data_IF_697909187655
#
_entry.id   IF_697909187655
#
_cell.length_a   1.000
_cell.length_b   1.000
_cell.length_c   1.000
_cell.angle_alpha   90.00
_cell.angle_beta   90.00
_cell.angle_gamma   90.00
#
_symmetry.space_group_name_H-M   'P 1'
#
loop_
_entity.id
_entity.type
_entity.pdbx_description
1 polymer ?
#
# COMPACT_ATOMS: atom_id res chain seq x y z
N UNK A 1 46.08 27.57 53.16
CA UNK A 1 45.76 27.87 51.64
C UNK A 1 45.95 27.74 50.25
N UNK A 2 45.33 26.96 49.59
CA UNK A 2 43.96 26.23 49.57
C UNK A 2 43.11 27.74 48.59
N UNK A 3 43.20 26.99 47.66
CA UNK A 3 42.59 27.98 46.03
C UNK A 3 43.22 28.62 44.97
N UNK A 4 42.52 28.79 43.74
CA UNK A 4 43.54 28.74 42.87
C UNK A 4 44.57 27.94 42.29
N UNK A 5 43.97 27.86 40.62
CA UNK A 5 45.05 27.05 40.06
C UNK A 5 44.88 25.65 39.55
N UNK A 6 44.31 25.16 39.61
CA UNK A 6 43.17 24.30 38.43
C UNK A 6 42.16 23.80 38.32
N UNK A 7 41.41 25.01 37.87
CA UNK A 7 39.92 24.97 36.83
C UNK A 7 39.94 25.96 35.67
N UNK A 8 40.95 25.86 35.35
CA UNK A 8 40.97 26.93 33.76
C UNK A 8 40.95 26.19 32.92
N UNK A 9 40.56 25.08 32.78
CA UNK A 9 41.73 23.91 31.32
C UNK A 9 40.05 22.47 31.32
N UNK A 10 39.06 22.31 32.22
CA UNK A 10 38.02 21.81 32.00
C UNK A 10 36.85 22.30 31.74
N UNK A 11 36.75 23.62 31.05
CA UNK A 11 35.21 24.39 30.69
C UNK A 11 35.35 25.03 29.31
N UNK A 12 36.34 24.45 27.95
CA UNK A 12 36.08 24.93 27.26
C UNK A 12 36.29 23.49 26.06
N UNK A 13 35.89 22.12 26.42
CA UNK A 13 35.30 21.69 25.69
C UNK A 13 34.31 20.88 25.47
N UNK A 14 33.29 21.65 26.51
CA UNK A 14 31.53 21.52 26.62
C UNK A 14 31.14 22.43 25.46
N UNK A 15 31.40 22.55 24.25
CA UNK A 15 30.81 22.85 22.97
C UNK A 15 31.33 21.99 22.35
N UNK A 16 31.10 21.24 21.49
CA UNK A 16 31.01 20.23 20.70
C UNK A 16 29.64 21.12 20.17
N UNK A 17 30.04 21.59 19.10
CA UNK A 17 28.49 22.89 18.12
C UNK A 17 28.34 21.47 17.76
N UNK A 18 27.36 20.72 17.96
CA UNK A 18 26.66 19.38 17.32
C UNK A 18 25.98 20.45 15.97
N UNK A 19 26.42 20.57 14.81
CA UNK A 19 26.04 21.11 13.80
C UNK A 19 25.07 20.27 13.48
N UNK A 20 23.72 20.17 13.86
CA UNK A 20 22.76 19.81 13.36
C UNK A 20 22.41 20.88 11.93
N UNK A 21 22.77 19.99 11.14
CA UNK A 21 22.60 20.17 9.82
C UNK A 21 21.11 20.96 9.80
N UNK A 22 20.73 22.41 10.06
CA UNK A 22 19.13 22.78 9.69
C UNK A 22 19.11 21.94 8.35
N UNK A 23 17.92 21.20 8.67
CA UNK A 23 17.73 21.10 6.56
C UNK A 23 17.07 22.25 6.32
N UNK A 24 17.24 22.52 5.39
CA UNK A 24 17.17 24.20 5.02
C UNK A 24 15.52 24.92 4.22
N UNK A 25 15.15 25.27 4.70
CA UNK A 25 13.67 26.22 4.34
C UNK A 25 13.38 25.49 2.76
N UNK A 26 12.11 24.95 2.53
CA UNK A 26 11.81 24.09 1.01
C UNK A 26 11.04 25.27 0.40
N UNK A 27 11.90 26.13 -1.28
CA UNK A 27 10.96 26.66 -1.62
C UNK A 27 10.20 26.11 -3.14
N UNK A 28 9.80 26.06 -2.93
CA UNK A 28 8.71 25.50 -4.84
C UNK A 28 8.16 27.04 -5.10
N UNK A 29 8.88 26.93 -6.36
CA UNK A 29 8.50 27.71 -7.70
C UNK A 29 8.11 26.75 -9.06
N UNK A 30 6.61 27.39 -9.38
CA UNK A 30 6.12 26.34 -10.20
C UNK A 30 5.71 27.31 -11.42
N UNK A 31 6.03 26.61 -12.96
CA UNK A 31 5.40 27.12 -13.92
C UNK A 31 3.70 26.06 -14.06
N UNK A 32 2.70 26.90 -14.20
CA UNK A 32 1.35 26.04 -14.52
C UNK A 32 0.93 26.70 -15.66
N UNK A 33 -0.33 25.68 -16.78
CA UNK A 33 -0.95 25.87 -17.44
C UNK A 33 -1.82 26.65 -17.54
N UNK A 34 -2.36 27.65 -17.93
CA UNK A 34 -3.69 28.55 -17.91
C UNK A 34 -4.77 27.67 -18.27
N UNK A 35 -5.73 27.67 -17.81
CA UNK A 35 -6.14 28.56 -16.64
C UNK A 35 -5.91 27.75 -15.20
N UNK A 36 -5.28 28.48 -14.55
CA UNK A 36 -4.68 28.18 -12.87
C UNK A 36 -5.04 28.88 -12.12
N UNK A 37 -6.00 28.76 -10.82
CA UNK A 37 -6.81 29.73 -10.40
C UNK A 37 -5.76 30.00 -8.89
N UNK A 38 -5.74 29.02 -8.57
CA UNK A 38 -4.81 28.33 -7.20
C UNK A 38 -3.73 27.23 -7.93
N UNK A 39 -2.55 27.24 -6.98
CA UNK A 39 -1.75 26.15 -7.00
C UNK A 39 -1.20 25.63 -5.58
N UNK A 40 -1.40 24.48 -5.17
CA UNK A 40 -1.12 23.86 -4.13
C UNK A 40 0.09 22.66 -4.40
N UNK A 41 0.84 23.04 -3.19
CA UNK A 41 1.85 22.04 -2.25
C UNK A 41 1.70 20.63 -1.60
N UNK A 42 2.01 19.59 -1.88
CA UNK A 42 1.73 18.51 -1.15
C UNK A 42 2.87 17.61 -1.19
N UNK A 43 3.22 16.90 -0.03
CA UNK A 43 4.55 16.31 -0.01
C UNK A 43 4.64 15.13 1.04
N UNK A 44 5.96 14.03 1.21
CA UNK A 44 6.01 13.25 2.40
C UNK A 44 6.21 14.73 3.37
N UNK A 45 6.85 16.08 3.42
CA UNK A 45 6.87 17.12 4.29
C UNK A 45 5.71 17.07 4.93
N UNK A 46 4.61 17.03 4.80
CA UNK A 46 3.68 17.35 5.45
C UNK A 46 2.72 16.01 5.35
N UNK A 47 3.37 14.66 5.23
CA UNK A 47 2.35 13.91 5.70
C UNK A 47 1.45 13.61 4.35
N UNK A 48 1.65 14.09 3.31
CA UNK A 48 0.78 13.98 2.10
C UNK A 48 -1.45 15.02 2.70
N UNK A 49 -0.85 16.06 3.64
CA UNK A 49 -1.91 16.76 3.60
C UNK A 49 -2.13 17.75 2.58
N UNK A 50 -2.91 17.49 1.62
CA UNK A 50 -3.49 18.11 0.40
C UNK A 50 -4.04 19.99 0.76
N UNK A 51 -4.20 20.19 1.80
CA UNK A 51 -5.35 20.96 1.91
C UNK A 51 -4.41 22.09 3.14
N UNK A 52 -2.77 22.16 3.01
CA UNK A 52 -2.66 23.02 4.39
C UNK A 52 -1.24 23.68 3.32
N UNK A 53 -0.75 23.73 2.17
CA UNK A 53 0.02 24.92 1.70
C UNK A 53 0.09 25.23 0.26
N UNK A 54 -1.39 26.13 0.08
CA UNK A 54 -1.45 27.11 -0.59
C UNK A 54 -0.59 27.64 -1.35
N UNK A 55 0.02 27.56 -2.43
CA UNK A 55 1.03 28.63 -3.12
C UNK A 55 0.66 30.34 -2.99
N UNK A 56 1.76 31.25 -3.28
CA UNK A 56 1.30 32.58 -3.76
C UNK A 56 1.39 32.73 -5.00
N UNK A 57 0.04 33.43 -5.64
CA UNK A 57 -0.06 33.38 -7.15
C UNK A 57 1.55 34.68 -7.07
N UNK A 58 2.14 34.59 -8.08
CA UNK A 58 2.84 35.78 -8.84
C UNK A 58 2.53 36.01 -9.92
N UNK A 59 1.74 35.63 -10.71
CA UNK A 59 0.95 35.80 -12.29
C UNK A 59 0.49 35.28 -12.88
N UNK A 60 -0.58 35.06 -13.78
CA UNK A 60 -1.13 34.17 -14.49
C UNK A 60 -0.97 32.83 -14.62
N UNK A 61 0.69 32.42 -14.57
CA UNK A 61 1.35 30.79 -14.85
C UNK A 61 2.24 30.45 -14.07
N UNK A 62 2.40 31.61 -12.84
CA UNK A 62 3.83 31.55 -11.92
C UNK A 62 3.10 31.11 -10.26
N UNK A 63 3.82 30.59 -9.42
CA UNK A 63 3.47 30.33 -8.43
C UNK A 63 4.70 29.67 -7.24
N UNK A 64 4.71 30.49 -5.70
CA UNK A 64 5.99 30.05 -5.16
C UNK A 64 5.34 30.09 -3.59
N UNK A 65 5.89 29.34 -3.28
CA UNK A 65 5.87 28.83 -1.06
C UNK A 65 7.55 28.65 -0.77
N UNK A 66 7.24 29.48 0.47
CA UNK A 66 8.27 28.52 1.13
C UNK A 66 7.61 28.21 2.39
N UNK A 67 8.69 26.85 2.94
CA UNK A 67 8.12 26.06 3.67
C UNK A 67 9.31 26.28 4.68
N UNK A 68 9.29 26.55 5.92
CA UNK A 68 9.98 26.71 6.76
C UNK A 68 10.18 25.35 7.90
N UNK A 69 11.17 25.13 7.30
CA UNK A 69 12.12 23.83 8.15
C UNK A 69 10.91 23.15 9.95
N UNK A 70 10.71 23.71 10.40
CA UNK A 70 9.98 23.60 11.34
C UNK A 70 8.86 23.36 11.00
N UNK A 71 8.24 23.27 9.90
CA UNK A 71 6.74 22.72 9.85
C UNK A 71 6.93 21.27 8.65
N UNK A 72 8.38 20.91 8.65
CA UNK A 72 8.48 20.06 7.43
C UNK A 72 8.84 18.19 8.74
N UNK A 73 8.09 17.23 8.55
CA UNK A 73 8.20 16.53 9.12
C UNK A 73 9.60 15.75 9.21
N UNK A 74 10.27 15.51 10.53
CA UNK A 74 11.78 15.05 10.28
C UNK A 74 11.89 13.79 10.32
N UNK A 75 13.34 13.76 9.79
CA UNK A 75 13.68 12.65 9.66
C UNK A 75 13.68 11.96 8.15
N UNK A 76 13.15 12.68 7.26
CA UNK A 76 13.40 12.45 5.93
C UNK A 76 14.56 12.44 5.34
N UNK A 77 14.74 11.69 4.41
CA UNK A 77 16.02 11.52 3.64
C UNK A 77 15.98 11.97 1.99
N UNK A 78 14.38 12.51 1.75
CA UNK A 78 14.56 12.94 0.38
C UNK A 78 13.08 12.98 0.58
N UNK A 79 12.84 14.95 0.12
CA UNK A 79 11.90 15.31 0.14
C UNK A 79 10.65 14.81 -1.42
N UNK A 80 9.63 14.21 -1.58
CA UNK A 80 8.89 13.78 -2.72
C UNK A 80 7.43 14.67 -2.73
N UNK A 81 6.76 15.33 -3.51
CA UNK A 81 5.84 16.07 -3.53
C UNK A 81 5.12 16.25 -4.91
N UNK A 82 3.99 16.49 -4.85
CA UNK A 82 3.40 16.94 -6.34
C UNK A 82 2.13 18.09 -6.14
N UNK A 83 1.75 18.75 -7.26
CA UNK A 83 1.50 20.20 -7.15
C UNK A 83 -0.46 19.80 -7.60
N UNK A 84 -0.87 20.43 -7.15
CA UNK A 84 -2.75 20.68 -7.17
C UNK A 84 -3.22 21.95 -7.84
N UNK A 85 -3.74 22.10 -8.72
CA UNK A 85 -4.75 23.14 -8.82
C UNK A 85 -5.56 23.36 -8.28
N UNK A 86 -6.10 23.24 -6.84
CA UNK A 86 -7.09 23.49 -5.94
C UNK A 86 -6.68 22.41 -4.75
N UNK A 87 -6.47 22.72 -3.50
CA UNK A 87 -6.29 22.27 -2.45
C UNK A 87 -7.48 21.07 -2.06
N UNK A 88 -7.18 20.30 -1.05
CA UNK A 88 -8.09 19.13 -0.15
C UNK A 88 -8.47 18.34 -0.86
N UNK A 89 -8.48 18.14 -2.42
CA UNK A 89 -8.59 16.97 -3.38
C UNK A 89 -7.54 16.26 -4.57
N UNK A 90 -7.55 15.33 -4.38
CA UNK A 90 -6.58 14.66 -5.68
C UNK A 90 -7.29 14.33 -7.18
N UNK A 91 -8.17 15.18 -7.10
CA UNK A 91 -8.83 15.53 -8.16
C UNK A 91 -8.42 16.57 -9.37
N UNK A 92 -7.41 17.19 -8.45
CA UNK A 92 -6.60 18.16 -9.11
C UNK A 92 -5.61 18.28 -9.45
N UNK A 93 -4.73 17.27 -9.40
CA UNK A 93 -3.42 17.06 -8.93
C UNK A 93 -2.66 16.79 -10.89
N UNK A 94 -2.00 17.31 -10.74
CA UNK A 94 -0.87 17.44 -11.99
C UNK A 94 -0.76 15.46 -13.06
N UNK A 95 -0.58 16.34 -14.13
CA UNK A 95 -0.25 14.80 -15.33
C UNK A 95 0.45 15.36 -15.96
N UNK A 96 1.31 14.17 -16.42
CA UNK A 96 1.99 14.63 -17.99
C UNK A 96 0.97 15.45 -18.78
N UNK A 97 1.85 15.84 -20.21
CA UNK A 97 1.30 16.02 -21.29
C UNK A 97 0.27 15.57 -21.45
N UNK A 98 -0.15 14.28 -21.90
CA UNK A 98 -1.00 13.09 -22.38
C UNK A 98 -1.94 13.10 -21.36
N UNK A 99 -1.93 13.55 -20.03
CA UNK A 99 -2.68 13.74 -18.82
C UNK A 99 -2.85 12.44 -18.47
N UNK A 100 -1.86 11.76 -18.57
CA UNK A 100 -1.52 10.31 -17.53
C UNK A 100 -0.98 10.87 -16.00
N UNK A 101 -1.10 9.67 -15.33
CA UNK A 101 -0.59 9.84 -13.98
C UNK A 101 0.88 9.58 -14.09
N UNK A 102 1.64 10.59 -13.39
CA UNK A 102 3.35 10.66 -13.13
C UNK A 102 3.46 10.35 -11.60
N UNK A 103 5.04 9.25 -11.66
CA UNK A 103 5.60 9.78 -10.51
C UNK A 103 5.46 10.87 -9.30
N UNK A 104 5.77 10.78 -8.28
CA UNK A 104 5.71 12.13 -7.20
C UNK A 104 7.25 12.28 -7.78
N UNK A 105 7.32 14.39 -7.50
CA UNK A 105 8.63 15.10 -8.16
C UNK A 105 9.88 14.29 -6.32
N UNK A 106 10.90 14.58 -7.15
CA UNK A 106 11.65 14.19 -6.16
C UNK A 106 12.56 15.87 -5.89
N UNK A 107 12.28 16.71 -4.66
CA UNK A 107 13.05 18.01 -4.26
C UNK A 107 13.92 18.15 -4.98
N UNK A 108 14.12 19.21 -6.43
CA UNK A 108 15.53 19.73 -6.14
C UNK A 108 15.44 21.28 -6.13
N UNK A 109 16.21 22.09 -5.82
CA UNK A 109 16.35 23.37 -6.25
C UNK A 109 15.85 24.09 -7.42
N UNK A 110 14.74 24.75 -7.88
CA UNK A 110 14.46 24.84 -8.94
C UNK A 110 13.22 25.04 -9.28
N UNK A 111 12.83 25.48 -10.82
CA UNK A 111 11.60 25.68 -11.01
C UNK A 111 11.19 24.25 -12.03
N UNK A 112 9.74 24.42 -10.95
CA UNK A 112 9.47 23.34 -11.96
C UNK A 112 8.01 23.67 -13.00
N UNK A 113 7.67 22.71 -13.90
CA UNK A 113 6.57 22.97 -14.40
C UNK A 113 5.59 21.99 -14.34
N UNK A 114 4.50 22.04 -14.62
CA UNK A 114 3.71 21.68 -14.76
C UNK A 114 2.62 21.60 -16.01
N UNK A 115 2.76 20.13 -16.69
CA UNK A 115 2.17 20.05 -17.53
C UNK A 115 0.50 20.27 -18.15
N UNK A 116 -0.42 19.72 -17.12
CA UNK A 116 -1.48 19.65 -17.34
C UNK A 116 -1.98 19.22 -15.47
N UNK A 117 -3.43 19.70 -15.64
CA UNK A 117 -4.13 18.73 -14.39
C UNK A 117 -4.93 17.79 -14.53
N UNK A 118 -5.25 17.26 -13.79
CA UNK A 118 -6.00 16.28 -13.63
C UNK A 118 -8.00 16.86 -14.11
N UNK A 119 -8.22 17.75 -13.20
CA UNK A 119 -9.18 18.85 -13.35
C UNK A 119 -8.26 20.15 -13.05
N UNK A 120 -9.27 21.27 -13.54
CA UNK A 120 -8.92 22.44 -13.33
C UNK A 120 -9.85 23.22 -11.65
N UNK A 121 -9.60 23.36 -10.64
CA UNK A 121 -10.35 24.23 -9.68
C UNK A 121 -10.62 25.23 -10.20
N UNK A 122 -12.05 25.72 -10.31
CA UNK A 122 -12.40 27.01 -10.50
C UNK A 122 -13.10 27.37 -8.87
N UNK A 123 -12.30 28.24 -8.72
CA UNK A 123 -13.17 28.91 -6.63
C UNK A 123 -14.42 29.78 -7.71
N UNK A 124 -14.82 30.01 -8.81
CA UNK A 124 -15.94 31.56 -8.80
C UNK A 124 -16.77 29.86 -9.24
N UNK A 125 -16.86 28.84 -9.46
CA UNK A 125 -17.75 27.48 -10.00
C UNK A 125 -17.84 26.79 -8.29
N UNK A 126 -19.42 27.70 -7.60
CA UNK A 126 -19.46 26.97 -6.89
C UNK A 126 -19.66 25.57 -6.31
N UNK A 127 -19.56 24.77 -5.67
CA UNK A 127 -20.07 22.96 -5.41
C UNK A 127 -21.60 23.21 -5.62
N UNK A 128 -21.92 22.14 -6.41
CA UNK A 128 -23.66 22.09 -6.74
C UNK A 128 -23.86 20.22 -5.71
N UNK A 129 -24.20 20.38 -4.80
CA UNK A 129 -24.45 19.70 -4.11
C UNK A 129 -25.95 19.08 -4.89
N UNK A 130 -26.08 17.91 -5.20
CA UNK A 130 -27.44 17.31 -5.82
C UNK A 130 -27.65 15.89 -5.41
N UNK A 131 -29.66 15.61 -5.28
CA UNK A 131 -29.60 14.50 -6.19
C UNK A 131 -29.40 14.26 -7.41
N UNK A 132 -28.59 13.49 -7.64
CA UNK A 132 -28.96 12.95 -9.39
C UNK A 132 -29.65 11.45 -9.63
N UNK A 133 -30.12 11.25 -10.79
CA UNK A 133 -30.34 10.16 -11.67
C UNK A 133 -29.85 9.92 -12.41
N UNK A 134 -28.81 8.56 -12.41
CA UNK A 134 -28.33 7.83 -13.76
C UNK A 134 -28.95 7.22 -14.45
N UNK A 135 -29.11 7.34 -15.55
CA UNK A 135 -30.13 6.04 -16.38
C UNK A 135 -28.78 5.31 -17.66
N UNK A 136 -28.37 3.79 -17.27
CA UNK A 136 -27.95 3.05 -17.95
C UNK A 136 -28.50 2.61 -18.68
N UNK A 137 -28.50 2.70 -20.66
CA UNK A 137 -28.19 1.24 -21.55
C UNK A 137 -27.19 0.81 -21.66
N UNK A 138 -27.31 -0.50 -20.98
CA UNK A 138 -26.70 -1.81 -21.21
C UNK A 138 -26.24 -2.92 -22.15
N UNK A 139 -25.79 -3.83 -22.62
CA UNK A 139 -26.24 -4.85 -23.42
C UNK A 139 -27.28 -5.69 -22.67
N UNK A 140 -27.85 -6.34 -23.71
CA UNK A 140 -28.99 -7.49 -23.44
C UNK A 140 -28.61 -8.76 -22.29
N UNK A 141 -27.86 -9.02 -22.56
CA UNK A 141 -27.00 -9.79 -21.15
C UNK A 141 -26.69 -9.86 -20.21
N UNK A 142 -26.68 -8.56 -19.53
CA UNK A 142 -26.15 -7.83 -18.35
C UNK A 142 -27.18 -8.13 -17.31
N UNK A 143 -26.67 -8.49 -16.57
CA UNK A 143 -28.18 -9.30 -15.66
C UNK A 143 -28.24 -8.46 -14.22
N UNK A 144 -27.66 -7.68 -13.71
CA UNK A 144 -27.65 -6.80 -12.69
C UNK A 144 -26.51 -6.16 -13.02
N UNK A 145 -26.66 -4.26 -12.69
CA UNK A 145 -25.72 -3.41 -12.63
C UNK A 145 -25.59 -2.84 -11.49
N UNK A 146 -24.17 -2.02 -11.51
CA UNK A 146 -23.76 -1.27 -10.17
C UNK A 146 -23.04 -0.04 -10.54
N UNK A 147 -23.22 0.91 -9.63
CA UNK A 147 -23.00 2.18 -9.78
C UNK A 147 -21.87 2.81 -9.02
N UNK A 148 -20.75 2.60 -9.12
CA UNK A 148 -19.49 3.99 -8.15
C UNK A 148 -19.11 4.70 -8.52
N UNK A 149 -18.38 5.64 -8.03
CA UNK A 149 -17.91 6.63 -8.39
C UNK A 149 -16.87 7.90 -7.25
N UNK A 150 -17.27 9.40 -7.59
CA UNK A 150 -16.58 10.17 -6.32
C UNK A 150 -17.54 10.15 -5.43
N UNK A 151 -19.20 9.73 -5.29
CA UNK A 151 -19.81 10.21 -4.70
C UNK A 151 -20.17 8.61 -2.94
N UNK A 152 -19.09 7.37 -3.41
CA UNK A 152 -19.15 6.73 -3.02
C UNK A 152 -17.30 6.22 -2.53
N UNK A 153 -16.42 7.25 -2.73
CA UNK A 153 -14.97 7.18 -2.70
C UNK A 153 -14.49 6.28 -3.44
N UNK A 154 -15.07 5.86 -5.09
CA UNK A 154 -14.66 4.28 -5.71
C UNK A 154 -14.46 3.39 -5.03
N UNK A 155 -15.65 2.93 -3.95
CA UNK A 155 -15.71 1.71 -3.22
C UNK A 155 -15.79 0.52 -4.33
N UNK A 156 -15.78 -0.83 -3.92
CA UNK A 156 -15.85 -1.83 -4.21
C UNK A 156 -17.39 -2.03 -4.22
N UNK A 157 -18.17 -2.15 -5.78
CA UNK A 157 -19.42 -2.77 -6.45
C UNK A 157 -20.27 -3.45 -4.56
N UNK A 158 -20.96 -3.08 -4.38
CA UNK A 158 -21.71 -3.95 -3.82
C UNK A 158 -23.38 -4.00 -3.50
N UNK A 159 -24.70 -4.52 -3.00
CA UNK A 159 -25.94 -3.53 -3.15
C UNK A 159 -26.25 -2.84 -2.86
N UNK A 160 -25.63 -2.02 -2.03
CA UNK A 160 -25.27 -0.74 -1.72
C UNK A 160 -25.65 0.30 -2.50
N UNK A 161 -24.67 0.03 -4.11
CA UNK A 161 -24.32 0.68 -5.10
C UNK A 161 -25.49 -0.32 -6.54
N UNK A 162 -25.95 -1.38 -6.17
CA UNK A 162 -26.89 -1.56 -7.34
C UNK A 162 -27.95 -0.79 -7.66
N UNK A 163 -27.92 -0.72 -9.17
CA UNK A 163 -28.93 -0.31 -9.85
C UNK A 163 -30.05 -1.10 -10.26
N UNK A 164 -31.42 -0.10 -10.18
CA UNK A 164 -33.07 -0.75 -9.98
C UNK A 164 -32.95 -0.86 -11.91
N UNK A 165 -33.26 -2.42 -11.89
CA UNK A 165 -34.01 -2.83 -13.73
C UNK A 165 -34.98 -1.47 -14.20
N UNK A 166 -35.26 -0.79 -15.34
CA UNK A 166 -36.13 -0.22 -15.62
C UNK A 166 -37.19 -1.22 -16.68
N UNK A 167 -36.18 -1.52 -17.64
CA UNK A 167 -36.95 -2.17 -18.80
C UNK A 167 -35.71 -2.86 -19.72
N UNK A 168 -36.45 -3.74 -20.46
CA UNK A 168 -35.58 -4.47 -21.70
C UNK A 168 -36.47 -3.95 -23.06
N UNK A 169 -35.14 -3.66 -24.24
CA UNK A 169 -35.79 -2.69 -25.39
C UNK A 169 -34.86 -3.33 -26.52
N UNK A 170 -35.00 -2.82 -27.69
CA UNK A 170 -34.12 -3.09 -29.02
C UNK A 170 -32.85 -3.39 -28.94
N UNK A 171 -32.11 -2.25 -28.28
CA UNK A 171 -30.74 -1.68 -27.58
C UNK A 171 -30.18 -2.32 -26.48
N UNK A 172 -31.03 -3.19 -25.56
CA UNK A 172 -30.43 -3.94 -24.35
C UNK A 172 -31.43 -3.51 -23.03
N UNK A 173 -30.81 -3.62 -22.17
CA UNK A 173 -31.58 -3.17 -21.14
C UNK A 173 -31.32 -1.82 -20.10
N UNK A 174 -32.10 -1.10 -19.69
CA UNK A 174 -32.08 -0.40 -18.89
C UNK A 174 -32.19 -0.22 -17.57
N UNK A 175 -31.81 0.78 -16.72
CA UNK A 175 -30.97 0.86 -15.47
C UNK A 175 -31.20 2.07 -14.63
N UNK A 176 -31.71 2.17 -13.61
CA UNK A 176 -31.47 3.32 -13.09
C UNK A 176 -31.03 3.27 -11.49
N UNK A 177 -29.75 4.65 -10.83
CA UNK A 177 -29.69 4.65 -9.48
C UNK A 177 -30.22 6.30 -9.30
N UNK A 178 -30.28 6.63 -8.36
CA UNK A 178 -30.80 7.68 -7.67
C UNK A 178 -29.76 8.21 -6.64
N UNK A 179 -28.82 8.96 -6.71
CA UNK A 179 -28.12 9.11 -5.26
C UNK A 179 -27.52 10.26 -4.92
N UNK A 180 -26.81 11.03 -3.86
CA UNK A 180 -26.68 12.55 -3.76
C UNK A 180 -24.80 12.44 -3.62
N UNK A 181 -24.28 13.67 -4.65
CA UNK A 181 -23.20 14.14 -4.92
C UNK A 181 -23.58 15.84 -3.89
N UNK A 182 -21.95 15.89 -3.27
CA UNK A 182 -21.63 16.95 -2.83
C UNK A 182 -21.47 18.10 -3.75
N UNK A 183 -20.74 17.53 -5.07
CA UNK A 183 -20.40 18.76 -6.46
C UNK A 183 -20.76 18.16 -7.59
N UNK A 184 -22.09 18.23 -8.26
CA UNK A 184 -22.26 17.57 -9.19
C UNK A 184 -20.96 18.14 -10.42
N UNK A 185 -20.22 19.37 -10.53
CA UNK A 185 -19.09 19.40 -11.27
C UNK A 185 -18.41 18.25 -10.95
N UNK A 186 -17.60 17.32 -9.89
CA UNK A 186 -16.72 16.84 -9.56
C UNK A 186 -17.41 15.54 -9.91
N UNK A 187 -18.17 15.39 -10.06
CA UNK A 187 -19.55 13.82 -9.94
C UNK A 187 -18.63 13.24 -11.61
N UNK A 188 -17.88 12.13 -10.83
CA UNK A 188 -17.63 11.26 -11.49
C UNK A 188 -18.13 9.45 -11.37
N UNK A 189 -18.15 8.54 -12.53
CA UNK A 189 -18.62 7.40 -11.87
C UNK A 189 -18.49 6.34 -13.20
N UNK A 190 -18.42 5.20 -12.95
CA UNK A 190 -18.19 3.78 -13.79
C UNK A 190 -19.25 2.66 -13.17
N UNK A 191 -19.57 2.00 -14.33
CA UNK A 191 -20.30 0.83 -14.07
C UNK A 191 -19.49 -0.51 -14.15
N UNK A 192 -20.36 -1.63 -13.10
CA UNK A 192 -19.98 -3.00 -12.66
C UNK A 192 -20.85 -3.53 -13.31
N UNK A 193 -21.01 -4.79 -14.61
CA UNK A 193 -21.59 -5.67 -15.00
C UNK A 193 -21.84 -6.76 -13.35
N UNK A 194 -21.73 -6.47 -12.19
CA UNK A 194 -21.69 -7.47 -11.23
C UNK A 194 -20.89 -6.40 -9.64
N UNK A 195 -20.76 -7.29 -8.65
CA UNK A 195 -20.61 -6.83 -7.58
C UNK A 195 -19.18 -6.67 -7.46
N UNK A 196 -17.77 -6.75 -8.53
CA UNK A 196 -16.88 -6.47 -8.65
C UNK A 196 -15.90 -5.28 -9.41
N UNK A 197 -15.03 -5.18 -9.37
CA UNK A 197 -13.72 -4.63 -10.49
C UNK A 197 -13.62 -5.54 -11.73
N UNK A 198 -13.89 -6.94 -11.28
CA UNK A 198 -13.84 -7.73 -12.53
C UNK A 198 -14.77 -7.93 -13.55
N UNK A 199 -16.09 -6.52 -12.94
CA UNK A 199 -17.20 -6.34 -13.89
C UNK A 199 -17.09 -5.22 -14.19
N UNK A 200 -16.30 -5.00 -14.18
CA UNK A 200 -16.07 -2.74 -15.10
C UNK A 200 -16.59 -3.11 -16.52
N UNK A 201 -17.23 -1.78 -16.96
CA UNK A 201 -17.02 -1.57 -18.32
C UNK A 201 -15.84 -1.53 -18.89
N UNK A 202 -15.63 -1.81 -20.12
CA UNK A 202 -14.33 -2.00 -20.90
C UNK A 202 -14.18 -0.22 -21.99
N UNK A 203 -15.35 0.49 -21.79
CA UNK A 203 -15.33 1.79 -22.61
C UNK A 203 -14.05 2.74 -21.32
N UNK A 204 -12.68 3.20 -21.87
CA UNK A 204 -12.08 3.97 -21.15
C UNK A 204 -12.43 5.23 -19.93
N UNK A 205 -12.07 5.70 -19.48
CA UNK A 205 -11.68 6.59 -18.50
C UNK A 205 -13.06 6.62 -17.73
N UNK A 206 -13.77 7.61 -16.96
CA UNK A 206 -14.21 7.44 -16.10
C UNK A 206 -15.82 8.50 -16.79
N UNK A 207 -16.91 8.25 -16.85
CA UNK A 207 -17.84 9.05 -17.01
C UNK A 207 -17.69 10.37 -16.25
N UNK A 208 -18.16 11.68 -16.56
CA UNK A 208 -18.33 13.05 -15.75
C UNK A 208 -19.91 12.83 -15.91
N UNK A 209 -20.64 13.65 -14.81
CA UNK A 209 -21.83 14.32 -14.88
C UNK A 209 -21.68 15.48 -16.09
N UNK A 210 -22.81 15.22 -17.15
CA UNK A 210 -22.80 15.86 -18.21
C UNK A 210 -23.23 17.44 -18.17
N UNK A 211 -24.23 17.48 -17.19
CA UNK A 211 -24.79 18.96 -17.34
C UNK A 211 -25.92 19.11 -15.48
N UNK A 212 -24.85 19.90 -14.87
CA UNK A 212 -25.33 20.12 -13.26
C UNK A 212 -26.18 20.75 -12.89
N UNK A 213 -26.59 21.34 -14.36
CA UNK A 213 -27.99 21.74 -14.61
C UNK A 213 -29.38 20.89 -14.25
N UNK A 214 -28.93 20.00 -14.80
CA UNK A 214 -30.17 18.89 -14.57
C UNK A 214 -29.45 17.59 -14.02
N UNK A 215 -30.99 17.13 -13.02
CA UNK A 215 -30.98 16.24 -12.09
C UNK A 215 -30.64 14.69 -12.51
N UNK A 216 -30.98 15.07 -14.06
CA UNK A 216 -30.93 13.53 -14.67
C UNK A 216 -30.02 13.04 -15.78
N UNK A 217 -29.47 12.37 -16.08
CA UNK A 217 -28.19 12.25 -17.22
C UNK A 217 -28.53 10.58 -17.29
N UNK A 218 -28.58 10.65 -18.78
CA UNK A 218 -28.12 8.80 -19.67
C UNK A 218 -26.75 8.77 -20.01
N UNK A 219 -26.75 7.61 -19.68
CA UNK A 219 -25.24 7.10 -20.31
C UNK A 219 -25.54 5.88 -20.82
N UNK A 220 -24.85 5.40 -22.21
CA UNK A 220 -25.00 3.93 -23.33
C UNK A 220 -23.57 3.66 -22.53
N UNK A 221 -23.54 2.15 -21.96
CA UNK A 221 -22.30 0.85 -21.45
C UNK A 221 -22.18 0.09 -22.71
N UNK A 222 -21.82 -0.01 -23.26
CA UNK A 222 -20.93 -1.22 -24.67
C UNK A 222 -20.75 -2.26 -24.22
N UNK A 223 -19.72 -2.51 -23.30
CA UNK A 223 -18.99 -3.67 -22.46
C UNK A 223 -18.79 -3.80 -21.44
N UNK A 224 -18.34 -4.56 -21.03
CA UNK A 224 -17.81 -5.21 -19.51
C UNK A 224 -16.83 -5.77 -19.71
N UNK A 225 -16.07 -5.98 -19.12
CA UNK A 225 -14.66 -7.04 -18.85
C UNK A 225 -15.34 -8.48 -18.49
N UNK A 226 -16.11 -8.25 -17.67
CA UNK A 226 -16.98 -9.82 -17.86
C UNK A 226 -18.67 -9.52 -17.28
N UNK A 227 -19.77 -10.27 -17.23
CA UNK A 227 -20.67 -10.35 -16.64
C UNK A 227 -21.08 -11.19 -15.74
N UNK A 228 -21.55 -11.06 -14.59
CA UNK A 228 -22.11 -11.46 -13.16
C UNK A 228 -23.62 -12.06 -13.26
N UNK A 229 -23.31 -13.96 -13.30
CA UNK A 229 -24.65 -14.48 -13.26
C UNK A 229 -25.05 -14.85 -11.73
N UNK A 230 -26.31 -14.23 -11.00
CA UNK A 230 -26.27 -14.73 -9.78
C UNK A 230 -26.71 -16.01 -9.57
N UNK A 231 -26.86 -16.65 -10.44
CA UNK A 231 -27.51 -17.68 -10.67
C UNK A 231 -26.11 -19.11 -10.53
N UNK A 232 -25.20 -18.51 -10.86
CA UNK A 232 -23.79 -18.82 -11.08
C UNK A 232 -22.29 -18.78 -9.87
N UNK A 233 -23.14 -18.86 -8.76
CA UNK A 233 -22.12 -18.12 -7.56
C UNK A 233 -22.37 -19.29 -6.71
N UNK A 234 -21.21 -19.52 -6.28
CA UNK A 234 -21.15 -20.39 -4.80
C UNK A 234 -19.83 -20.52 -4.16
N UNK A 235 -19.25 -21.31 -3.13
CA UNK A 235 -18.34 -21.47 -2.46
C UNK A 235 -17.09 -22.00 -3.17
N UNK A 236 -16.14 -21.81 -3.27
CA UNK A 236 -14.78 -21.96 -3.91
C UNK A 236 -13.58 -22.49 -2.30
N UNK A 237 -13.40 -23.15 -2.32
CA UNK A 237 -12.82 -24.07 -1.17
C UNK A 237 -11.04 -24.24 -1.89
N UNK A 238 -10.09 -23.64 -1.44
CA UNK A 238 -8.70 -23.76 -2.32
C UNK A 238 -7.97 -24.30 -0.92
N UNK A 239 -7.47 -25.39 -1.21
CA UNK A 239 -6.28 -26.45 -0.54
C UNK A 239 -5.16 -26.25 -1.00
N UNK A 240 -3.82 -25.11 -0.41
CA UNK A 240 -2.95 -25.17 -0.53
C UNK A 240 -1.61 -25.75 0.11
N UNK A 241 -0.79 -26.61 -0.67
CA UNK A 241 0.50 -26.97 -0.16
C UNK A 241 1.47 -26.15 -0.45
N UNK A 242 2.17 -25.73 1.12
CA UNK A 242 2.65 -24.94 1.00
C UNK A 242 4.09 -25.06 1.46
N UNK A 243 5.58 -24.44 0.86
CA UNK A 243 6.85 -24.50 1.60
C UNK A 243 6.88 -24.94 3.17
N UNK A 244 7.25 -26.23 3.88
CA UNK A 244 8.27 -26.81 4.92
C UNK A 244 8.14 -25.30 6.28
N UNK A 245 7.61 -25.24 7.28
CA UNK A 245 8.40 -24.45 7.99
C UNK A 245 7.08 -23.19 7.84
N UNK A 246 6.15 -23.18 7.02
CA UNK A 246 5.11 -22.14 7.12
C UNK A 246 4.43 -22.15 8.01
N UNK A 247 4.00 -21.37 9.07
CA UNK A 247 2.97 -21.25 10.10
C UNK A 247 1.57 -20.87 10.15
N UNK A 248 1.44 -19.46 8.85
CA UNK A 248 0.72 -19.01 8.70
C UNK A 248 0.23 -18.65 7.30
N UNK A 249 -0.54 -18.52 6.67
CA UNK A 249 -1.12 -17.95 4.96
C UNK A 249 -2.16 -17.24 4.78
N UNK A 250 -2.38 -15.91 3.93
CA UNK A 250 -3.06 -15.31 4.05
C UNK A 250 -3.73 -15.51 2.52
N UNK A 251 -4.98 -15.35 2.08
CA UNK A 251 -5.13 -15.17 0.60
C UNK A 251 -5.85 -13.42 0.39
N UNK A 252 -5.17 -12.72 -0.51
CA UNK A 252 -5.62 -11.60 -1.43
C UNK A 252 -6.35 -12.00 -2.28
N UNK A 253 -7.39 -11.11 -2.74
CA UNK A 253 -8.44 -11.49 -3.81
C UNK A 253 -9.24 -10.82 -4.38
N UNK A 254 -9.57 -10.43 -5.95
CA UNK A 254 -11.15 -9.49 -6.04
C UNK A 254 -12.28 -9.66 -5.74
N UNK A 255 -12.35 -10.71 -4.87
CA UNK A 255 -13.70 -11.38 -4.17
C UNK A 255 -13.06 -10.57 -2.51
N UNK A 256 -12.23 -10.17 -2.02
CA UNK A 256 -12.10 -9.24 -0.69
C UNK A 256 -11.64 -7.81 -1.44
N UNK A 257 -11.56 -7.61 -2.97
CA UNK A 257 -11.59 -5.96 -3.21
C UNK A 257 -10.24 -5.86 -3.43
N UNK A 258 -9.46 -6.64 -2.99
CA UNK A 258 -7.95 -6.09 -3.38
C UNK A 258 -7.17 -5.44 -1.99
N UNK A 259 -8.32 -5.48 -1.49
CA UNK A 259 -7.84 -4.64 0.23
C UNK A 259 -7.37 -5.53 1.75
N UNK A 260 -5.71 -4.61 1.88
CA UNK A 260 -5.52 -5.32 3.16
C UNK A 260 -6.22 -5.40 4.08
N UNK A 261 -6.77 -4.89 4.66
CA UNK A 261 -8.22 -4.81 5.70
C UNK A 261 -8.76 -6.15 5.77
N UNK A 262 -8.84 -6.59 4.35
CA UNK A 262 -10.11 -7.40 4.20
C UNK A 262 -9.77 -9.01 3.96
N UNK A 263 -8.43 -8.79 4.10
CA UNK A 263 -7.44 -9.99 4.18
C UNK A 263 -7.74 -11.18 4.71
N UNK A 264 -7.43 -12.27 4.09
CA UNK A 264 -8.32 -13.56 5.24
C UNK A 264 -7.17 -14.32 5.28
N UNK A 265 -7.13 -14.95 6.61
CA UNK A 265 -6.24 -15.88 7.05
C UNK A 265 -6.73 -17.67 7.09
N UNK A 266 -5.72 -18.59 6.21
CA UNK A 266 -6.26 -19.98 6.33
C UNK A 266 -6.27 -20.60 7.28
N UNK A 267 -7.12 -21.81 7.04
CA UNK A 267 -6.93 -22.45 8.07
C UNK A 267 -5.76 -24.06 8.11
N UNK A 268 -5.05 -23.97 9.02
CA UNK A 268 -4.19 -25.20 8.65
C UNK A 268 -4.40 -26.14 9.33
N UNK A 269 -4.11 -27.14 7.61
CA UNK A 269 -4.71 -28.48 8.32
C UNK A 269 -3.34 -29.57 9.22
N UNK A 270 -4.13 -31.07 9.61
CA UNK A 270 -2.49 -31.68 10.35
C UNK A 270 -1.96 -32.44 9.01
N UNK A 271 -2.05 -32.61 8.25
CA UNK A 271 -0.95 -32.08 6.73
C UNK A 271 -0.07 -31.18 6.81
N UNK A 272 -0.14 -30.31 7.12
CA UNK A 272 0.85 -28.86 6.96
C UNK A 272 0.49 -28.05 5.69
N UNK A 273 -0.94 -28.64 4.78
CA UNK A 273 -1.62 -27.81 3.75
C UNK A 273 -2.37 -26.90 4.72
N UNK A 274 -2.73 -25.66 3.69
CA UNK A 274 -3.43 -24.49 4.13
C UNK A 274 -5.19 -24.62 3.47
N UNK A 275 -5.92 -24.19 3.96
CA UNK A 275 -7.26 -24.21 3.24
C UNK A 275 -7.94 -22.75 3.66
N UNK A 276 -9.08 -22.49 2.32
CA UNK A 276 -9.22 -21.19 2.34
C UNK A 276 -10.82 -21.05 1.57
N UNK A 277 -11.42 -20.76 1.77
CA UNK A 277 -13.05 -20.26 1.42
C UNK A 277 -13.44 -19.10 0.56
N UNK A 278 -13.49 -19.07 -0.93
CA UNK A 278 -14.07 -17.96 -1.28
C UNK A 278 -15.37 -18.25 -1.31
N UNK A 279 -15.97 -17.12 -0.62
CA UNK A 279 -17.88 -17.55 -0.28
C UNK A 279 -18.17 -16.68 -1.37
N UNK A 280 -19.65 -17.02 -1.93
CA UNK A 280 -20.44 -16.84 -3.15
C UNK A 280 -19.63 -15.99 -3.94
N UNK A 281 -19.18 -16.89 -4.86
CA UNK A 281 -17.94 -15.99 -5.86
C UNK A 281 -18.70 -17.03 -7.37
N UNK A 282 -18.17 -16.58 -8.45
CA UNK A 282 -18.50 -16.57 -9.74
C UNK A 282 -17.71 -17.04 -10.08
N UNK A 283 -16.48 -16.05 -10.21
CA UNK A 283 -15.32 -16.27 -10.94
C UNK A 283 -14.73 -15.21 -10.04
N UNK A 284 -13.18 -15.31 -9.68
CA UNK A 284 -11.95 -14.48 -9.00
C UNK A 284 -10.90 -14.40 -9.03
N UNK A 285 -10.06 -13.69 -9.13
CA UNK A 285 -8.33 -13.14 -8.78
C UNK A 285 -8.34 -13.74 -7.51
N UNK A 286 -6.92 -14.47 -7.27
CA UNK A 286 -6.45 -14.06 -5.72
C UNK A 286 -4.74 -14.90 -6.01
N UNK A 287 -3.94 -14.20 -5.02
CA UNK A 287 -2.74 -14.66 -4.36
C UNK A 287 -2.77 -15.08 -2.77
N UNK A 288 -1.82 -15.80 -2.83
CA UNK A 288 -1.45 -16.33 -1.34
C UNK A 288 -0.27 -15.48 -0.63
N UNK A 289 0.28 -14.93 0.72
CA UNK A 289 0.93 -14.40 1.02
C UNK A 289 1.31 -15.06 2.68
N UNK A 290 2.69 -15.51 2.82
CA UNK A 290 3.36 -16.01 4.23
C UNK A 290 3.30 -14.66 5.36
N UNK A 291 2.73 -13.82 5.35
CA UNK A 291 2.59 -12.44 5.92
C UNK A 291 2.06 -11.35 5.21
N UNK A 292 0.78 -10.58 6.47
CA UNK A 292 -0.35 -9.97 5.99
C UNK A 292 0.21 -8.87 5.00
N UNK A 293 1.13 -8.53 4.12
CA UNK A 293 2.18 -7.41 3.70
C UNK A 293 2.11 -7.76 2.18
N UNK A 294 2.29 -6.61 1.74
CA UNK A 294 2.88 -6.57 -0.49
C UNK A 294 3.72 -7.88 -0.41
N UNK A 295 5.03 -7.12 0.50
CA UNK A 295 6.29 -7.75 0.41
C UNK A 295 6.37 -9.46 0.61
N UNK A 296 5.80 -10.26 0.87
CA UNK A 296 5.41 -11.37 1.17
C UNK A 296 4.51 -12.20 0.16
N UNK A 297 4.79 -12.13 -1.05
CA UNK A 297 3.56 -12.78 -1.47
C UNK A 297 4.28 -14.55 -1.98
N UNK A 298 3.48 -15.28 -2.85
CA UNK A 298 4.31 -16.77 -3.63
C UNK A 298 5.14 -16.25 -4.64
N UNK A 299 6.03 -17.67 -5.04
CA UNK A 299 7.03 -16.84 -5.99
C UNK A 299 7.09 -18.48 -6.95
N UNK A 300 7.54 -18.19 -7.87
CA UNK A 300 7.83 -19.43 -8.78
C UNK A 300 8.59 -20.31 -8.44
N UNK A 301 8.44 -21.93 -8.92
CA UNK A 301 9.30 -22.92 -9.10
C UNK A 301 10.57 -22.12 -9.63
N UNK A 302 11.07 -22.15 -10.69
CA UNK A 302 12.02 -21.80 -11.48
C UNK A 302 12.72 -20.49 -11.24
N UNK A 303 12.20 -19.69 -10.31
CA UNK A 303 12.75 -18.45 -9.95
C UNK A 303 12.07 -17.60 -8.48
N UNK A 304 12.79 -17.99 -7.79
CA UNK A 304 12.25 -17.48 -6.42
C UNK A 304 12.33 -16.39 -5.87
N UNK A 305 12.92 -15.31 -6.60
CA UNK A 305 12.77 -13.86 -6.52
C UNK A 305 11.23 -13.07 -7.20
N UNK A 306 11.02 -13.85 -8.51
CA UNK A 306 9.83 -13.48 -9.31
C UNK A 306 8.63 -14.08 -8.43
N UNK A 307 7.93 -12.98 -8.39
CA UNK A 307 6.25 -13.23 -8.31
C UNK A 307 5.66 -13.59 -9.13
N UNK A 308 4.44 -14.74 -9.10
CA UNK A 308 3.70 -15.21 -9.55
C UNK A 308 2.58 -14.71 -10.48
N UNK A 309 1.93 -14.49 -11.58
CA UNK A 309 0.88 -13.97 -11.95
C UNK A 309 -0.42 -14.49 -10.64
N UNK A 310 -1.30 -13.63 -10.56
CA UNK A 310 -2.23 -13.74 -10.03
C UNK A 310 -3.05 -14.97 -10.53
N UNK A 311 -3.93 -16.29 -9.27
CA UNK A 311 -4.49 -17.57 -9.41
C UNK A 311 -5.71 -16.75 -9.78
N UNK A 312 -6.37 -18.11 -10.44
CA UNK A 312 -7.85 -17.76 -10.81
C UNK A 312 -8.75 -18.70 -10.29
N UNK A 313 -9.51 -18.66 -9.59
CA UNK A 313 -10.53 -19.47 -9.65
C UNK A 313 -12.31 -19.46 -10.08
N UNK A 314 -13.44 -20.18 -9.87
CA UNK A 314 -14.18 -20.31 -10.46
C UNK A 314 -15.42 -21.44 -10.04
N UNK A 315 -16.56 -21.02 -9.55
CA UNK A 315 -17.50 -21.51 -9.22
C UNK A 315 -17.94 -22.38 -10.48
N UNK A 316 -18.06 -23.65 -10.33
CA UNK A 316 -18.87 -24.64 -11.41
C UNK A 316 -19.65 -25.50 -10.70
N UNK A 317 -21.00 -24.50 -10.86
CA UNK A 317 -22.53 -24.93 -10.87
C UNK A 317 -23.01 -26.23 -11.07
N UNK A 318 -21.96 -26.86 -12.28
CA UNK A 318 -22.56 -27.89 -12.58
C UNK A 318 -20.92 -29.09 -12.19
N UNK A 319 -20.93 -29.26 -11.91
CA UNK A 319 -19.22 -30.17 -11.09
C UNK A 319 -19.05 -29.17 -9.99
N UNK A 320 -19.61 -29.64 -8.88
CA UNK A 320 -19.38 -29.51 -7.56
C UNK A 320 -17.65 -30.05 -6.95
N UNK A 321 -17.10 -30.70 -7.85
CA UNK A 321 -16.03 -31.46 -7.34
C UNK A 321 -14.88 -30.64 -7.89
N UNK A 322 -15.40 -29.40 -8.78
CA UNK A 322 -14.34 -28.40 -9.42
C UNK A 322 -13.93 -27.22 -8.21
N UNK A 323 -14.91 -27.49 -7.23
CA UNK A 323 -15.17 -26.70 -6.69
C UNK A 323 -13.98 -26.41 -5.97
N UNK A 324 -13.64 -27.38 -5.36
CA UNK A 324 -12.44 -27.86 -4.80
C UNK A 324 -10.97 -27.26 -5.71
N UNK A 325 -9.64 -26.67 -5.52
CA UNK A 325 -8.76 -26.26 -6.08
C UNK A 325 -7.32 -27.04 -5.19
N UNK A 326 -7.08 -27.58 -5.55
CA UNK A 326 -5.57 -27.79 -5.09
C UNK A 326 -4.54 -27.61 -5.31
N UNK A 327 -3.57 -26.55 -4.78
CA UNK A 327 -2.48 -26.05 -5.63
C UNK A 327 -1.26 -26.19 -4.38
N UNK A 328 0.09 -25.55 -5.43
CA UNK A 328 1.38 -25.87 -4.33
C UNK A 328 1.82 -24.37 -4.89
N UNK A 329 2.52 -23.74 -3.28
CA UNK A 329 3.17 -22.74 -3.58
C UNK A 329 4.53 -23.40 -3.16
N UNK A 330 5.19 -22.65 -4.40
CA UNK A 330 6.92 -23.43 -4.40
C UNK A 330 7.53 -22.48 -3.80
N UNK A 331 7.16 -21.40 -2.68
CA UNK A 331 7.94 -20.71 -2.36
C UNK A 331 7.30 -19.14 -1.85
N UNK A 332 8.80 -18.23 -1.09
CA UNK A 332 7.59 -17.39 -0.73
C UNK A 332 9.17 -16.56 -1.09
N UNK A 333 8.49 -14.98 -1.40
CA UNK A 333 9.32 -13.74 -1.76
C UNK A 333 10.34 -13.62 -0.40
N UNK A 334 9.84 -13.79 0.57
CA UNK A 334 10.98 -13.74 1.62
C UNK A 334 10.34 -14.11 2.93
N UNK A 335 10.80 -14.81 3.69
CA UNK A 335 10.07 -15.44 5.09
C UNK A 335 9.53 -14.40 5.82
N UNK A 336 8.54 -14.68 5.98
CA UNK A 336 7.87 -13.89 6.88
C UNK A 336 8.23 -13.80 8.46
N UNK A 337 7.87 -12.14 9.01
CA UNK A 337 9.01 -12.28 9.65
C UNK A 337 8.87 -12.66 11.29
N UNK A 338 9.90 -13.47 12.21
CA UNK A 338 9.71 -14.10 13.22
C UNK A 338 9.01 -12.82 14.85
N UNK A 339 8.53 -13.46 15.14
CA UNK A 339 8.23 -12.36 16.34
C UNK A 339 9.10 -12.50 17.38
N UNK A 340 10.34 -12.95 17.01
CA UNK A 340 11.70 -12.51 17.75
C UNK A 340 11.80 -12.12 16.87
N UNK A 341 11.97 -10.64 17.21
CA UNK A 341 13.07 -9.75 16.39
C UNK A 341 14.63 -10.22 16.48
N UNK A 342 15.46 -10.33 15.84
CA UNK A 342 16.82 -10.64 15.65
C UNK A 342 17.56 -9.10 16.14
N UNK A 343 17.14 -8.77 17.44
CA UNK A 343 17.64 -7.22 18.08
C UNK A 343 19.00 -8.09 18.28
N UNK A 344 19.43 -9.43 18.98
CA UNK A 344 20.20 -10.02 19.18
C UNK A 344 21.31 -9.92 18.34
N UNK A 345 21.22 -10.75 16.99
CA UNK A 345 22.11 -10.51 15.44
C UNK A 345 22.11 -9.45 15.28
N UNK A 346 21.52 -8.53 14.68
CA UNK A 346 21.65 -7.63 14.18
C UNK A 346 22.19 -6.50 15.17
N UNK A 347 22.09 -6.27 16.27
CA UNK A 347 23.02 -5.86 17.04
C UNK A 347 24.65 -5.95 16.88
N UNK A 348 24.41 -7.77 16.93
CA UNK A 348 25.85 -8.02 18.03
C UNK A 348 26.64 -8.60 16.17
N UNK A 349 26.10 -8.66 15.30
CA UNK A 349 26.54 -9.24 13.92
C UNK A 349 26.81 -10.75 14.48
N UNK A 350 26.42 -11.99 14.78
CA UNK A 350 26.31 -12.52 15.71
C UNK A 350 26.99 -13.89 14.39
N UNK A 351 27.92 -14.60 14.23
CA UNK A 351 28.57 -15.55 12.99
C UNK A 351 29.18 -16.52 13.37
N UNK A 352 28.35 -17.65 12.60
CA UNK A 352 29.63 -18.86 13.36
C UNK A 352 29.90 -19.77 12.29
N UNK A 353 31.23 -19.56 12.43
CA UNK A 353 32.37 -20.16 11.54
C UNK A 353 33.34 -20.97 12.29
N UNK A 354 33.84 -22.34 11.03
CA UNK A 354 34.58 -23.33 11.83
C UNK A 354 34.51 -23.46 13.23
N UNK A 355 33.49 -23.81 13.50
CA UNK A 355 32.96 -24.44 15.01
C UNK A 355 33.50 -23.43 16.33
N UNK A 356 33.31 -22.37 15.57
CA UNK A 356 33.47 -20.83 16.67
C UNK A 356 32.19 -20.03 16.26
N UNK A 357 32.07 -19.65 17.41
CA UNK A 357 30.98 -18.35 17.29
C UNK A 357 31.46 -16.54 17.64
N UNK A 358 32.13 -16.21 16.38
CA UNK A 358 32.12 -14.32 16.55
C UNK A 358 30.58 -13.25 17.32
N UNK A 359 31.24 -12.56 17.67
CA UNK A 359 30.21 -11.47 17.88
C UNK A 359 31.21 -10.29 17.93
N UNK A 360 30.42 -9.31 17.17
CA UNK A 360 30.99 -7.87 17.36
C UNK A 360 30.11 -6.93 18.11
N UNK A 361 30.44 -5.92 18.07
CA UNK A 361 29.44 -4.30 19.11
C UNK A 361 29.20 -5.01 20.62
N UNK A 362 30.27 -5.88 21.32
CA UNK A 362 30.16 -5.73 22.61
C UNK A 362 30.24 -4.91 22.80
N UNK A 363 29.28 -4.42 24.30
CA UNK A 363 29.92 -3.07 24.95
C UNK A 363 30.16 -3.59 26.00
N UNK A 364 30.26 -4.97 26.93
CA UNK A 364 30.65 -4.86 28.04
C UNK A 364 31.12 -6.52 28.34
N UNK A 365 30.38 -7.85 27.99
CA UNK A 365 30.65 -8.73 28.39
C UNK A 365 30.21 -9.91 27.44
N UNK A 366 30.89 -10.99 27.00
CA UNK A 366 29.86 -12.69 26.54
C UNK A 366 30.15 -13.51 27.66
N UNK A 367 29.15 -14.17 27.42
CA UNK A 367 28.79 -15.89 28.13
C UNK A 367 28.22 -16.44 27.68
N UNK A 368 28.77 -17.57 27.33
CA UNK A 368 28.42 -18.88 26.46
C UNK A 368 28.31 -19.92 26.96
N UNK A 369 27.00 -20.59 27.09
CA UNK A 369 26.55 -21.41 27.93
C UNK A 369 26.03 -22.64 27.18
N UNK A 370 26.43 -24.17 27.50
CA UNK A 370 25.86 -25.37 27.13
C UNK A 370 24.25 -25.17 26.80
N UNK A 371 23.39 -26.14 26.23
CA UNK A 371 21.87 -26.44 26.74
C UNK A 371 21.58 -27.04 27.29
N UNK A 372 22.50 -26.99 28.61
CA UNK A 372 22.35 -27.63 29.92
C UNK A 372 22.39 -26.62 31.40
N UNK A 373 22.37 -25.47 30.47
CA UNK A 373 22.42 -24.28 31.16
C UNK A 373 24.39 -24.07 32.10
N UNK A 374 25.03 -24.76 31.83
CA UNK A 374 26.33 -24.80 32.37
C UNK A 374 27.42 -23.68 31.06
N UNK A 375 28.18 -22.84 32.02
CA UNK A 375 29.13 -21.86 31.14
C UNK A 375 30.13 -22.44 31.23
N UNK A 376 30.60 -22.23 29.69
CA UNK A 376 31.55 -22.62 29.08
C UNK A 376 32.71 -21.79 29.03
N UNK A 377 32.22 -20.35 28.83
CA UNK A 377 32.99 -19.27 28.42
C UNK A 377 32.35 -18.02 29.07
N UNK A 378 33.63 -17.24 29.65
CA UNK A 378 33.43 -15.98 30.13
C UNK A 378 34.51 -14.90 29.86
N UNK A 379 34.24 -13.48 28.76
CA UNK A 379 34.79 -12.58 28.63
C UNK A 379 34.10 -11.47 29.39
N UNK A 380 34.72 -10.17 29.69
CA UNK A 380 34.42 -8.83 29.94
C UNK A 380 35.46 -8.25 28.74
N UNK A 381 34.63 -7.83 27.49
CA UNK A 381 35.44 -7.34 26.30
C UNK A 381 34.76 -6.41 25.76
N UNK A 382 34.56 -4.95 24.99
CA UNK A 382 34.21 -4.29 23.81
C UNK A 382 34.87 -4.76 22.93
N UNK A 383 33.86 -4.53 21.77
CA UNK A 383 33.99 -4.27 20.35
C UNK A 383 34.09 -6.33 19.80
N UNK A 384 35.03 -6.96 19.52
CA UNK A 384 34.77 -8.45 19.10
C UNK A 384 35.47 -9.08 20.12
N UNK A 385 34.35 -10.35 20.26
CA UNK A 385 34.86 -11.97 20.51
C UNK A 385 34.87 -12.99 19.75
N UNK A 386 35.56 -13.39 19.91
CA UNK A 386 35.33 -14.99 19.35
C UNK A 386 35.65 -16.41 20.36
N UNK A 387 34.65 -16.97 20.24
CA UNK A 387 34.71 -18.22 21.12
C UNK A 387 35.91 -19.00 20.85
N UNK A 388 36.49 -20.11 21.87
CA UNK A 388 37.42 -21.45 21.31
C UNK A 388 36.56 -22.28 20.42
N UNK A 389 37.14 -22.88 19.72
CA UNK A 389 36.57 -24.44 19.26
C UNK A 389 35.80 -24.94 19.58
N UNK A 390 34.28 -25.40 19.58
CA UNK A 390 33.16 -25.85 19.85
C UNK A 390 32.58 -26.97 19.57
N UNK A 391 32.09 -28.00 19.86
CA UNK A 391 31.43 -29.26 19.44
C UNK A 391 30.46 -28.73 18.54
N UNK A 392 30.01 -29.54 17.34
CA UNK A 392 28.58 -29.26 16.37
C UNK A 392 27.44 -29.39 17.92
N UNK A 393 26.47 -28.65 17.88
CA UNK A 393 25.49 -28.59 18.60
C UNK A 393 24.77 -27.65 18.63
N UNK A 394 23.58 -26.86 19.61
CA UNK A 394 23.23 -25.42 20.20
C UNK A 394 23.85 -25.26 21.85
N UNK A 395 23.97 -24.14 21.39
CA UNK A 395 24.55 -23.27 22.82
C UNK A 395 23.67 -22.35 23.07
N UNK A 396 23.69 -21.55 24.71
CA UNK A 396 23.08 -20.33 24.71
C UNK A 396 24.73 -19.34 24.74
N UNK A 397 24.28 -18.19 24.01
CA UNK A 397 24.97 -16.93 24.20
C UNK A 397 24.39 -15.55 24.55
N UNK A 398 24.75 -15.14 25.69
CA UNK A 398 24.60 -13.97 26.24
C UNK A 398 25.64 -13.16 26.24
N UNK A 399 25.28 -11.83 25.45
CA UNK A 399 26.17 -10.62 24.95
C UNK A 399 25.38 -9.11 25.64
N UNK A 400 26.12 -8.30 26.80
CA UNK A 400 25.83 -7.53 27.78
C UNK A 400 24.53 -8.04 28.13
N UNK A 401 24.20 -8.99 28.77
CA UNK A 401 22.95 -9.15 29.45
C UNK A 401 21.76 -9.59 28.62
N UNK A 402 21.74 -9.68 27.09
CA UNK A 402 20.70 -10.05 26.49
C UNK A 402 21.20 -11.94 25.93
N UNK A 403 20.49 -12.65 25.92
CA UNK A 403 20.56 -14.16 25.49
C UNK A 403 19.99 -14.76 24.19
N UNK A 404 20.79 -15.66 23.26
CA UNK A 404 20.20 -16.27 22.33
C UNK A 404 20.41 -17.58 21.93
N UNK A 405 20.15 -18.38 21.32
CA UNK A 405 20.49 -20.13 21.05
C UNK A 405 21.19 -19.65 19.55
N UNK A 406 22.03 -20.44 19.42
CA UNK A 406 23.27 -20.72 18.53
C UNK A 406 23.49 -21.98 18.33
N UNK A 407 23.22 -21.93 16.90
CA UNK A 407 23.56 -23.69 16.63
C UNK A 407 25.19 -23.29 15.86
N UNK A 408 26.10 -24.33 16.61
CA UNK A 408 27.36 -24.39 15.68
C UNK A 408 27.56 -25.72 15.14
N UNK A 409 28.02 -25.47 14.00
CA UNK A 409 28.06 -26.64 12.79
C UNK A 409 29.22 -26.63 12.36
#
# INVERSE_FOLDING_TARGET
MKKLFTFISALLSLFAVVQMSAAADLVFNVTVPTPTYECWVVGNFNDWNNNQYKMTKVDDTHFTITIPESEIVPGLTEIKYKYLSGGGDWAYVEKDADGNEISDRVYTDGNDVVQKWALVYNPNVEPIPMTVTIIAQVPADVIELYIVGTFNNWTIPTDTTKMTFLEANEAGKVFSATFFTVDANKLQFKFCAGPAWDYEQTQGSNYTYPDPTQNTAAVIVESFKKIYDPTKVGDVTIIATVPAGTERVWIMGSHLGWNWDNLKEGTKNQDGTFTFVAEDVMAFEYRLYNWPDSGYPEVGEADPTKELPNRTGQYDPTNPANNTINITVWGWKQPAPSAVPNVFFDRYQVKTVNRTITVNNVTSRVELFDVMGRQLEKANVRGSYTTGLLTNGIYILKVDGISAKIAVK
#
